data_IF_774569504678
#
_entry.id   IF_774569504678
#
_cell.length_a   1.000
_cell.length_b   1.000
_cell.length_c   1.000
_cell.angle_alpha   90.00
_cell.angle_beta   90.00
_cell.angle_gamma   90.00
#
_symmetry.space_group_name_H-M   'P 1'
#
loop_
_entity.id
_entity.type
_entity.pdbx_description
1 polymer ?
#
# COMPACT_ATOMS: atom_id res chain seq x y z
N UNK A 1 24.93 -26.77 -51.25
CA UNK A 1 23.63 -26.94 -50.89
C UNK A 1 23.84 -26.98 -49.28
N UNK A 2 22.71 -25.62 -49.07
CA UNK A 2 21.92 -25.65 -47.63
C UNK A 2 20.81 -26.22 -47.28
N UNK A 3 21.17 -26.58 -46.18
CA UNK A 3 20.48 -27.29 -45.14
C UNK A 3 19.25 -26.30 -44.54
N UNK A 4 18.17 -26.12 -44.85
CA UNK A 4 16.38 -25.67 -44.13
C UNK A 4 16.32 -26.36 -42.65
N UNK A 5 17.17 -25.88 -41.73
CA UNK A 5 16.07 -25.84 -40.56
C UNK A 5 15.15 -25.13 -40.58
N UNK A 6 13.67 -26.58 -40.10
CA UNK A 6 12.44 -26.58 -40.37
C UNK A 6 12.05 -25.76 -39.03
N UNK A 7 11.94 -25.05 -38.36
CA UNK A 7 11.55 -24.13 -37.26
C UNK A 7 9.88 -24.97 -36.44
N UNK A 8 10.29 -25.89 -35.39
CA UNK A 8 8.80 -25.98 -34.97
C UNK A 8 8.31 -25.10 -34.84
N UNK A 9 6.91 -24.47 -34.84
CA UNK A 9 5.99 -23.36 -34.77
C UNK A 9 5.10 -24.09 -33.57
N UNK A 10 5.85 -23.74 -32.32
CA UNK A 10 4.30 -23.99 -31.15
C UNK A 10 3.89 -23.78 -31.73
N UNK A 11 2.32 -24.90 -31.65
CA UNK A 11 1.07 -24.51 -31.90
C UNK A 11 0.62 -24.00 -30.80
N UNK A 12 -0.19 -22.54 -30.41
CA UNK A 12 -0.59 -21.72 -29.16
C UNK A 12 -1.94 -22.81 -29.13
N UNK A 13 -2.04 -23.18 -27.42
CA UNK A 13 -2.42 -24.16 -27.14
C UNK A 13 -4.49 -23.38 -27.88
N UNK A 14 -5.13 -24.26 -27.95
CA UNK A 14 -6.36 -23.44 -28.09
C UNK A 14 -7.21 -23.33 -26.90
N UNK A 15 -7.17 -22.06 -26.67
CA UNK A 15 -8.02 -20.85 -25.84
C UNK A 15 -9.37 -21.80 -25.79
N UNK A 16 -9.61 -22.52 -24.51
CA UNK A 16 -11.10 -23.11 -24.06
C UNK A 16 -12.07 -21.96 -23.71
N UNK A 17 -13.52 -22.26 -23.87
CA UNK A 17 -14.32 -21.16 -23.52
C UNK A 17 -15.09 -21.70 -21.90
N UNK A 18 -15.06 -20.95 -21.37
CA UNK A 18 -16.04 -21.36 -19.94
C UNK A 18 -17.43 -22.05 -20.33
N UNK A 19 -17.44 -23.19 -19.79
CA UNK A 19 -18.74 -23.78 -20.24
C UNK A 19 -19.96 -23.30 -19.04
N UNK A 20 -19.19 -22.51 -18.72
CA UNK A 20 -20.97 -22.12 -17.66
C UNK A 20 -21.04 -20.29 -18.55
N UNK A 21 -20.31 -19.56 -18.73
CA UNK A 21 -20.61 -18.15 -19.14
C UNK A 21 -19.81 -18.14 -20.55
N UNK A 22 -19.39 -19.13 -21.30
CA UNK A 22 -18.48 -18.85 -22.76
C UNK A 22 -17.22 -18.05 -22.84
N UNK A 23 -17.40 -17.15 -21.76
CA UNK A 23 -15.86 -16.50 -22.06
C UNK A 23 -14.77 -17.35 -22.22
N UNK A 24 -13.65 -16.13 -23.44
CA UNK A 24 -12.22 -17.05 -23.14
C UNK A 24 -11.59 -17.03 -22.39
N UNK A 25 -11.76 -16.98 -21.34
CA UNK A 25 -10.99 -16.60 -19.98
C UNK A 25 -11.31 -18.22 -18.84
N UNK A 26 -11.43 -19.37 -19.57
CA UNK A 26 -11.85 -20.72 -18.46
C UNK A 26 -10.16 -21.35 -18.34
N UNK A 27 -10.14 -21.28 -17.25
CA UNK A 27 -8.89 -22.01 -16.46
C UNK A 27 -8.64 -22.58 -15.19
N UNK A 28 -10.02 -23.05 -15.06
CA UNK A 28 -10.23 -23.75 -13.73
C UNK A 28 -10.98 -25.14 -14.32
N UNK A 29 -10.55 -26.34 -13.45
CA UNK A 29 -11.28 -27.81 -13.87
C UNK A 29 -12.42 -27.77 -12.37
N UNK A 30 -13.53 -27.83 -12.71
CA UNK A 30 -14.39 -27.59 -11.84
C UNK A 30 -14.72 -28.98 -10.89
N UNK A 31 -14.21 -29.40 -9.98
CA UNK A 31 -14.68 -30.83 -9.26
C UNK A 31 -15.99 -30.86 -9.12
N UNK A 32 -16.02 -29.78 -8.93
CA UNK A 32 -18.39 -29.66 -8.53
C UNK A 32 -19.22 -30.14 -9.15
N UNK A 33 -18.50 -29.20 -11.06
CA UNK A 33 -19.52 -30.05 -11.94
C UNK A 33 -18.63 -30.94 -13.09
N UNK A 34 -18.66 -32.02 -12.22
CA UNK A 34 -17.86 -32.97 -13.31
C UNK A 34 -16.52 -33.12 -13.98
N UNK A 35 -15.75 -31.71 -13.47
CA UNK A 35 -14.36 -31.77 -14.16
C UNK A 35 -14.99 -30.31 -14.96
N UNK A 36 -15.73 -29.95 -15.63
CA UNK A 36 -16.03 -28.74 -16.32
C UNK A 36 -15.23 -27.54 -16.28
N UNK A 37 -14.67 -27.15 -17.61
CA UNK A 37 -13.51 -26.40 -17.35
C UNK A 37 -14.74 -24.83 -17.29
N UNK A 38 -14.24 -24.33 -16.43
CA UNK A 38 -14.88 -22.66 -16.07
C UNK A 38 -13.54 -21.90 -16.07
N UNK A 39 -14.15 -20.85 -16.33
CA UNK A 39 -13.32 -19.12 -15.66
C UNK A 39 -13.46 -18.85 -13.77
N UNK A 40 -12.45 -17.89 -13.90
CA UNK A 40 -12.46 -17.98 -12.36
C UNK A 40 -13.57 -17.00 -11.55
N UNK A 41 -14.48 -16.21 -12.40
CA UNK A 41 -15.30 -14.99 -12.26
C UNK A 41 -16.75 -16.52 -11.73
N UNK A 42 -16.72 -17.95 -12.72
CA UNK A 42 -17.75 -18.58 -12.46
C UNK A 42 -17.59 -19.33 -11.81
N UNK A 43 -16.23 -19.79 -11.20
CA UNK A 43 -16.07 -20.78 -10.19
C UNK A 43 -16.01 -20.14 -8.92
N UNK A 44 -15.87 -18.58 -8.73
CA UNK A 44 -16.22 -17.73 -7.73
C UNK A 44 -17.56 -17.64 -7.74
N UNK A 45 -18.76 -17.35 -8.30
CA UNK A 45 -20.03 -17.54 -8.51
C UNK A 45 -20.65 -18.21 -7.94
N UNK A 46 -19.54 -19.64 -7.53
CA UNK A 46 -20.24 -20.96 -7.33
C UNK A 46 -19.99 -21.55 -5.90
N UNK A 47 -18.82 -20.51 -5.24
CA UNK A 47 -18.19 -20.59 -3.97
C UNK A 47 -19.14 -20.77 -2.92
N UNK A 48 -19.38 -22.22 -1.88
CA UNK A 48 -20.34 -22.40 -1.06
C UNK A 48 -21.69 -22.91 -1.24
N UNK A 49 -21.96 -21.93 -2.52
CA UNK A 49 -23.20 -22.16 -3.26
C UNK A 49 -24.00 -23.60 -3.82
N UNK A 50 -22.67 -24.20 -4.06
CA UNK A 50 -23.22 -25.66 -4.88
C UNK A 50 -22.08 -27.26 -3.77
N UNK A 51 -22.94 -28.51 -3.83
CA UNK A 51 -22.34 -29.04 -3.36
C UNK A 51 -21.14 -29.90 -3.99
N UNK A 52 -19.96 -29.84 -2.90
CA UNK A 52 -18.17 -30.23 -3.34
C UNK A 52 -17.86 -28.60 -3.65
N UNK A 53 -18.05 -27.70 -4.03
CA UNK A 53 -17.66 -26.42 -3.94
C UNK A 53 -17.43 -25.50 -2.65
N UNK A 54 -16.93 -26.73 -1.91
CA UNK A 54 -16.73 -26.21 -0.28
C UNK A 54 -14.83 -26.01 -0.04
N UNK A 55 -14.98 -26.72 1.31
CA UNK A 55 -12.99 -26.60 2.15
C UNK A 55 -12.77 -27.74 1.39
N UNK A 56 -13.19 -28.83 0.61
CA UNK A 56 -12.51 -29.57 -0.12
C UNK A 56 -12.30 -29.55 -1.74
N UNK A 57 -12.78 -28.41 -2.15
CA UNK A 57 -12.21 -27.70 -3.39
C UNK A 57 -10.70 -27.49 -3.19
N UNK A 58 -10.19 -27.88 -4.50
CA UNK A 58 -8.57 -27.64 -4.50
C UNK A 58 -8.36 -25.62 -5.07
N UNK A 59 -9.53 -25.04 -5.04
CA UNK A 59 -8.95 -23.81 -5.59
C UNK A 59 -9.91 -23.03 -4.59
N UNK A 60 -10.62 -23.66 -3.58
CA UNK A 60 -11.63 -22.82 -2.24
C UNK A 60 -10.60 -23.05 -0.92
N UNK A 61 -10.28 -24.29 -1.04
CA UNK A 61 -9.36 -25.14 0.05
C UNK A 61 -8.16 -23.98 0.59
N UNK A 62 -7.39 -23.53 -0.54
CA UNK A 62 -6.17 -22.41 0.07
C UNK A 62 -6.67 -21.39 0.23
N UNK A 63 -7.95 -20.70 0.13
CA UNK A 63 -8.86 -19.80 0.45
C UNK A 63 -9.65 -19.63 1.89
N UNK A 64 -9.57 -21.04 2.53
CA UNK A 64 -9.96 -21.35 3.93
C UNK A 64 -9.08 -22.24 4.40
N UNK A 65 -8.03 -22.01 4.50
CA UNK A 65 -7.19 -22.89 5.53
C UNK A 65 -7.74 -23.29 6.68
N UNK A 66 -7.71 -24.34 7.05
CA UNK A 66 -9.13 -25.09 8.34
C UNK A 66 -8.61 -24.22 9.14
N UNK A 67 -9.75 -23.52 9.85
CA UNK A 67 -10.52 -23.58 11.61
C UNK A 67 -11.43 -23.01 11.25
N UNK A 68 -12.15 -22.95 10.58
CA UNK A 68 -13.37 -22.21 9.77
C UNK A 68 -15.10 -22.52 10.26
N UNK A 69 -15.25 -23.33 10.87
CA UNK A 69 -16.69 -23.74 11.38
C UNK A 69 -16.76 -23.46 13.09
N UNK A 70 -17.23 -22.57 13.55
CA UNK A 70 -17.68 -22.50 15.34
C UNK A 70 -17.64 -20.65 15.33
N UNK A 71 -18.44 -20.61 16.39
CA UNK A 71 -18.27 -18.86 16.73
C UNK A 71 -17.42 -18.46 16.90
N UNK A 72 -16.86 -17.33 15.82
CA UNK A 72 -15.69 -16.91 15.96
C UNK A 72 -15.72 -16.41 17.29
N UNK A 73 -14.80 -15.83 18.41
CA UNK A 73 -14.35 -14.99 18.96
C UNK A 73 -14.66 -13.49 18.34
N UNK A 74 -14.85 -12.17 19.34
CA UNK A 74 -14.43 -10.87 18.82
C UNK A 74 -12.82 -10.66 18.52
N UNK A 75 -12.06 -11.62 17.78
CA UNK A 75 -10.50 -11.36 17.74
C UNK A 75 -10.08 -9.56 17.64
N UNK A 76 -9.34 -9.04 18.13
CA UNK A 76 -9.05 -7.90 18.20
C UNK A 76 -8.08 -7.49 16.66
N UNK A 77 -8.76 -6.27 16.52
CA UNK A 77 -8.44 -5.39 15.05
C UNK A 77 -7.09 -5.33 15.30
N UNK A 78 -6.26 -5.54 14.50
CA UNK A 78 -4.46 -5.58 14.32
C UNK A 78 -4.35 -4.59 13.36
N UNK A 79 -4.75 -4.31 12.14
CA UNK A 79 -4.54 -3.00 11.25
C UNK A 79 -5.68 -3.07 9.60
N UNK A 80 -6.01 -2.21 9.47
CA UNK A 80 -6.57 -2.17 8.28
C UNK A 80 -5.26 -1.69 7.02
N UNK A 81 -5.83 -2.30 6.04
CA UNK A 81 -5.32 -1.88 4.55
C UNK A 81 -5.85 -1.30 3.48
N UNK A 82 -5.62 -0.55 2.39
CA UNK A 82 -5.92 -0.22 1.27
C UNK A 82 -4.69 -0.13 -0.05
N UNK A 83 -5.26 -1.10 -0.57
CA UNK A 83 -4.34 -1.10 -2.08
C UNK A 83 -4.45 0.75 -2.66
N UNK A 84 -3.17 0.51 -3.57
CA UNK A 84 -3.56 1.74 -4.28
C UNK A 84 -4.09 1.32 -5.66
N UNK A 85 -4.27 2.48 -6.98
CA UNK A 85 -5.19 2.19 -7.81
C UNK A 85 -4.26 3.32 -8.81
N UNK A 86 -4.00 2.96 -10.35
CA UNK A 86 -3.70 4.05 -10.99
C UNK A 86 -4.51 4.70 -11.46
N UNK A 87 -5.79 4.27 -11.73
CA UNK A 87 -7.10 4.67 -12.46
C UNK A 87 -8.21 3.88 -12.46
N UNK A 88 -8.14 2.16 -12.56
CA UNK A 88 -9.20 1.92 -12.75
C UNK A 88 -10.47 1.72 -12.06
N UNK A 89 -10.36 2.36 -10.82
CA UNK A 89 -11.51 2.49 -9.31
C UNK A 89 -11.04 1.50 -8.75
N UNK A 90 -10.43 0.18 -9.56
CA UNK A 90 -10.42 -1.09 -8.21
C UNK A 90 -9.46 -0.71 -7.00
N UNK A 91 -9.77 -1.17 -5.75
CA UNK A 91 -8.96 -1.09 -4.62
C UNK A 91 -9.44 -2.37 -3.96
N UNK A 92 -8.30 -2.75 -3.17
CA UNK A 92 -8.11 -4.04 -1.84
C UNK A 92 -8.49 -3.36 -0.62
N UNK A 93 -9.43 -3.80 -0.20
CA UNK A 93 -9.03 -3.40 1.47
C UNK A 93 -9.04 -4.69 2.26
N UNK A 94 -7.75 -4.82 3.17
CA UNK A 94 -7.80 -5.67 3.91
C UNK A 94 -8.02 -5.46 5.17
N UNK A 95 -9.09 -6.40 5.96
CA UNK A 95 -8.68 -6.00 7.56
C UNK A 95 -8.11 -7.23 8.07
N UNK A 96 -7.20 -7.08 9.01
CA UNK A 96 -6.57 -7.79 9.90
C UNK A 96 -7.21 -7.57 11.32
N UNK A 97 -7.20 -9.40 11.93
CA UNK A 97 -7.61 -9.44 13.16
C UNK A 97 -6.21 -10.30 14.20
N UNK A 98 -5.89 -10.21 14.99
CA UNK A 98 -5.04 -10.61 15.56
C UNK A 98 -6.18 -11.92 16.39
N UNK A 99 -4.93 -13.31 16.25
CA UNK A 99 -5.36 -14.23 16.92
C UNK A 99 -5.07 -14.54 18.43
N UNK A 100 -5.42 -15.07 19.36
CA UNK A 100 -4.99 -15.34 20.81
C UNK A 100 -3.19 -16.32 20.68
N UNK A 101 -3.87 -17.28 19.15
CA UNK A 101 -2.10 -18.02 19.20
C UNK A 101 -1.01 -16.80 18.57
N UNK A 102 -1.49 -15.65 18.06
CA UNK A 102 -0.36 -14.46 17.80
C UNK A 102 -0.67 -14.72 16.05
N UNK A 103 -0.94 -15.71 15.43
CA UNK A 103 -1.32 -15.67 13.98
C UNK A 103 -2.13 -14.39 13.64
N UNK A 104 -2.41 -14.22 12.49
CA UNK A 104 -3.68 -13.35 11.62
C UNK A 104 -4.43 -13.66 11.62
N UNK A 105 -6.03 -13.16 11.50
CA UNK A 105 -6.82 -13.62 10.45
C UNK A 105 -7.15 -12.26 9.31
N UNK A 106 -7.18 -12.97 8.06
CA UNK A 106 -7.44 -11.76 6.65
C UNK A 106 -8.50 -11.40 5.92
N UNK A 107 -9.70 -10.80 5.85
CA UNK A 107 -10.27 -10.46 4.84
C UNK A 107 -9.77 -9.73 3.87
N UNK A 108 -10.10 -9.67 2.76
CA UNK A 108 -9.60 -8.94 1.64
C UNK A 108 -11.03 -8.68 0.46
N UNK A 109 -11.09 -7.39 0.62
CA UNK A 109 -12.35 -6.91 -0.14
C UNK A 109 -11.74 -6.00 -1.55
N UNK A 110 -12.56 -7.06 -3.40
CA UNK A 110 -11.98 -6.40 -3.73
C UNK A 110 -13.18 -5.47 -3.97
N UNK A 111 -12.86 -4.17 -3.93
CA UNK A 111 -13.57 -2.67 -3.94
C UNK A 111 -13.48 -2.19 -5.67
N UNK A 112 -15.26 -2.04 -6.47
CA UNK A 112 -14.90 -1.59 -7.79
C UNK A 112 -15.77 -0.27 -7.74
N UNK A 113 -15.33 0.85 -7.44
CA UNK A 113 -15.82 2.40 -7.05
C UNK A 113 -16.72 2.15 -8.66
N UNK A 114 -16.49 1.53 -9.28
CA UNK A 114 -16.47 2.67 -10.67
C UNK A 114 -17.84 1.72 -11.65
N UNK A 115 -17.90 0.16 -10.91
CA UNK A 115 -18.74 -0.70 -11.68
C UNK A 115 -19.51 -1.47 -10.74
N UNK A 116 -19.15 -2.19 -9.79
CA UNK A 116 -20.23 -3.40 -9.04
C UNK A 116 -19.77 -3.29 -7.57
N UNK A 117 -19.40 -1.97 -6.75
CA UNK A 117 -18.80 -2.19 -5.67
C UNK A 117 -18.31 -3.53 -5.23
N UNK A 118 -18.58 -4.13 -4.40
CA UNK A 118 -18.39 -5.26 -3.47
C UNK A 118 -18.11 -6.15 -5.02
N UNK A 119 -17.02 -6.53 -5.32
CA UNK A 119 -16.78 -7.30 -6.37
C UNK A 119 -16.33 -8.83 -5.91
N UNK A 120 -15.24 -8.71 -4.98
CA UNK A 120 -14.79 -10.17 -4.47
C UNK A 120 -14.48 -9.83 -3.03
N UNK A 121 -14.75 -11.45 -2.23
CA UNK A 121 -14.28 -11.09 -1.17
C UNK A 121 -13.39 -12.85 -0.90
N UNK A 122 -12.43 -12.69 0.28
CA UNK A 122 -12.08 -14.04 0.34
C UNK A 122 -11.32 -13.53 1.57
N UNK A 123 -11.11 -14.80 2.59
CA UNK A 123 -10.86 -14.85 4.12
C UNK A 123 -10.02 -15.69 4.15
N UNK A 124 -8.41 -15.41 4.45
CA UNK A 124 -7.90 -16.26 4.88
C UNK A 124 -7.67 -16.03 6.62
N UNK A 125 -7.91 -17.60 6.96
CA UNK A 125 -8.05 -17.67 8.62
C UNK A 125 -7.04 -18.09 9.66
N UNK A 126 -6.00 -18.44 8.78
CA UNK A 126 -4.31 -18.39 9.86
C UNK A 126 -3.31 -18.18 8.85
N UNK A 127 -2.64 -17.05 9.45
CA UNK A 127 -1.81 -16.20 8.39
C UNK A 127 -0.44 -15.46 9.41
N UNK A 128 0.93 -15.93 9.69
CA UNK A 128 1.51 -15.03 9.83
C UNK A 128 1.91 -14.11 9.04
N UNK A 129 2.72 -12.87 9.61
CA UNK A 129 2.82 -11.46 9.10
C UNK A 129 3.70 -11.94 7.99
N UNK A 130 4.60 -12.50 7.38
CA UNK A 130 5.24 -12.92 5.91
C UNK A 130 4.32 -13.44 5.33
N UNK A 131 3.27 -14.17 5.69
CA UNK A 131 2.07 -15.04 4.66
C UNK A 131 1.34 -13.64 4.15
N UNK A 132 0.70 -12.87 5.17
CA UNK A 132 -0.15 -11.76 5.19
C UNK A 132 0.78 -10.91 3.55
N UNK A 133 1.67 -10.34 3.87
CA UNK A 133 2.65 -9.31 2.86
C UNK A 133 2.70 -10.44 1.72
N UNK A 134 2.90 -11.60 1.48
CA UNK A 134 2.67 -12.46 0.28
C UNK A 134 1.25 -12.38 -0.25
N UNK A 135 0.35 -12.73 0.61
CA UNK A 135 -0.61 -12.42 0.00
C UNK A 135 -1.53 -11.55 -0.66
N UNK A 136 -0.53 -9.89 -0.17
CA UNK A 136 -1.26 -8.70 0.00
C UNK A 136 -0.23 -8.59 -1.63
N UNK A 137 0.87 -8.98 -1.85
CA UNK A 137 1.18 -8.69 -2.98
C UNK A 137 0.48 -9.46 -4.35
N UNK A 138 0.46 -10.84 -4.24
CA UNK A 138 0.16 -11.36 -4.91
C UNK A 138 -1.66 -11.20 -5.38
N UNK A 139 -2.61 -10.29 -4.82
CA UNK A 139 -3.96 -10.22 -5.08
C UNK A 139 -3.65 -8.85 -6.23
N UNK A 140 -2.56 -8.12 -5.32
CA UNK A 140 -2.44 -6.35 -5.98
C UNK A 140 -2.19 -6.57 -7.20
N UNK A 141 -0.49 -7.73 -7.70
CA UNK A 141 -0.62 -7.95 -9.07
C UNK A 141 -1.30 -8.86 -9.74
N UNK A 142 -2.40 -9.19 -9.38
CA UNK A 142 -3.18 -10.26 -10.28
C UNK A 142 -4.45 -9.20 -10.53
N UNK A 143 -4.43 -7.97 -9.72
CA UNK A 143 -5.29 -7.15 -11.09
C UNK A 143 -4.19 -5.29 -11.25
N UNK A 144 -3.62 -5.80 -11.37
CA UNK A 144 -2.37 -4.64 -11.67
C UNK A 144 -2.77 -3.41 -11.08
N UNK A 145 -2.45 -3.41 -9.69
CA UNK A 145 -3.13 -2.75 -8.70
C UNK A 145 -1.41 -2.28 -8.24
N UNK A 146 -0.93 -1.07 -8.32
CA UNK A 146 0.36 -0.60 -8.23
C UNK A 146 0.39 0.95 -7.30
N UNK A 147 0.94 1.27 -6.63
CA UNK A 147 1.11 3.18 -6.76
C UNK A 147 1.59 3.42 -7.76
N UNK A 148 0.75 4.44 -8.48
CA UNK A 148 1.29 5.06 -9.98
C UNK A 148 2.40 6.30 -9.38
N UNK A 149 3.40 5.52 -9.25
CA UNK A 149 4.86 6.44 -9.10
C UNK A 149 5.23 7.54 -10.02
N UNK A 150 5.30 7.12 -11.51
CA UNK A 150 5.21 7.75 -12.38
C UNK A 150 4.14 8.95 -12.06
N UNK A 151 3.30 8.92 -11.65
CA UNK A 151 2.42 10.03 -11.94
C UNK A 151 2.35 10.67 -10.77
N UNK A 152 2.21 10.12 -9.29
CA UNK A 152 2.53 11.25 -8.35
C UNK A 152 3.66 11.79 -8.36
N UNK A 153 4.74 11.42 -9.36
CA UNK A 153 5.76 11.50 -9.35
C UNK A 153 6.11 12.72 -10.46
N UNK A 154 5.28 12.77 -11.79
CA UNK A 154 5.10 14.11 -12.91
C UNK A 154 3.86 15.03 -11.86
N UNK A 155 3.13 14.54 -11.20
CA UNK A 155 2.48 15.57 -10.44
C UNK A 155 2.93 16.53 -9.17
N UNK A 156 3.85 15.53 -8.65
CA UNK A 156 4.71 16.20 -7.54
C UNK A 156 5.56 17.10 -8.22
N UNK A 157 6.18 16.68 -9.30
CA UNK A 157 7.26 17.46 -10.29
C UNK A 157 6.98 18.63 -10.61
N UNK A 158 5.34 18.63 -11.26
CA UNK A 158 4.72 19.70 -12.03
C UNK A 158 4.56 21.05 -11.18
N UNK A 159 3.97 20.83 -9.73
CA UNK A 159 3.75 21.53 -8.75
C UNK A 159 5.12 22.39 -7.59
N UNK A 160 5.94 21.43 -7.59
CA UNK A 160 7.21 21.74 -7.19
C UNK A 160 7.72 22.94 -7.97
N UNK A 161 7.68 22.58 -10.12
CA UNK A 161 8.39 23.25 -10.66
C UNK A 161 7.97 24.71 -10.74
N UNK A 162 6.10 24.74 -10.68
CA UNK A 162 5.21 25.63 -10.51
C UNK A 162 5.81 26.57 -9.16
N UNK A 163 6.01 25.39 -8.01
CA UNK A 163 5.99 26.54 -6.58
C UNK A 163 7.77 27.33 -6.45
N UNK A 164 8.98 26.28 -6.99
CA UNK A 164 10.33 27.01 -6.91
C UNK A 164 10.58 27.66 -7.74
N UNK A 165 10.82 29.19 -7.32
CA UNK A 165 11.69 30.32 -8.19
C UNK A 165 13.24 30.02 -7.93
N UNK A 166 13.90 28.89 -7.38
CA UNK A 166 15.24 28.96 -6.43
C UNK A 166 15.82 28.03 -7.18
N UNK A 167 16.45 28.07 -8.13
CA UNK A 167 17.32 27.34 -9.17
C UNK A 167 17.07 25.62 -9.02
N UNK A 168 17.74 25.65 -10.19
CA UNK A 168 17.75 23.78 -10.95
C UNK A 168 16.78 22.68 -10.66
N UNK A 169 15.48 22.67 -11.48
CA UNK A 169 14.62 22.05 -11.20
C UNK A 169 15.16 20.66 -11.17
N UNK A 170 14.09 19.83 -9.98
CA UNK A 170 14.09 18.39 -9.97
C UNK A 170 13.90 17.52 -11.15
N UNK A 171 14.73 16.76 -11.56
CA UNK A 171 14.53 15.50 -13.13
C UNK A 171 14.19 14.21 -12.55
N UNK A 172 13.85 13.06 -13.45
CA UNK A 172 13.54 12.16 -13.13
C UNK A 172 14.80 11.31 -13.23
N UNK A 173 15.76 11.98 -13.66
CA UNK A 173 17.68 11.67 -13.54
C UNK A 173 18.10 11.25 -12.40
N UNK A 174 18.08 12.52 -11.84
CA UNK A 174 18.66 13.21 -10.41
C UNK A 174 17.71 12.50 -9.11
N UNK A 175 16.53 12.37 -9.40
CA UNK A 175 15.86 11.99 -8.29
C UNK A 175 15.95 10.48 -7.56
N UNK A 176 16.60 9.53 -8.50
CA UNK A 176 16.94 8.28 -8.51
C UNK A 176 17.94 8.20 -7.60
N UNK A 177 19.15 9.13 -6.87
CA UNK A 177 19.96 8.65 -6.13
C UNK A 177 20.84 10.38 -5.65
N UNK A 178 19.76 11.23 -5.62
CA UNK A 178 20.35 12.10 -5.18
C UNK A 178 19.76 12.53 -3.74
N UNK A 179 20.90 13.21 -2.62
CA UNK A 179 20.48 12.93 -1.34
C UNK A 179 19.73 14.33 -1.11
N UNK A 180 18.75 14.22 -0.41
CA UNK A 180 17.67 15.53 -0.92
C UNK A 180 18.47 16.39 0.45
N UNK A 181 19.36 15.45 1.40
CA UNK A 181 19.56 15.89 2.98
C UNK A 181 20.52 16.77 2.41
N UNK A 182 21.15 16.79 1.45
CA UNK A 182 22.80 16.48 1.49
C UNK A 182 22.86 18.52 1.42
N UNK A 183 23.69 18.74 2.74
CA UNK A 183 24.47 19.58 2.94
C UNK A 183 23.28 21.13 3.42
N UNK A 184 22.19 20.14 3.85
CA UNK A 184 21.14 20.96 4.63
C UNK A 184 21.17 21.16 5.99
N UNK A 185 20.11 22.49 6.60
CA UNK A 185 20.91 22.79 7.43
C UNK A 185 20.38 22.09 8.57
N UNK A 186 20.83 22.03 9.97
CA UNK A 186 21.05 20.87 10.87
C UNK A 186 20.57 21.99 12.52
N UNK A 187 19.43 21.59 13.01
CA UNK A 187 19.62 21.88 14.35
C UNK A 187 19.60 21.02 15.58
N UNK A 188 19.74 21.50 16.55
CA UNK A 188 20.31 20.05 17.40
C UNK A 188 20.10 20.55 19.04
N UNK A 189 19.57 20.06 20.15
CA UNK A 189 19.24 20.03 21.12
C UNK A 189 20.80 20.46 21.76
N UNK A 190 22.01 20.35 21.53
CA UNK A 190 22.58 20.74 22.34
C UNK A 190 24.27 21.73 21.64
N UNK A 191 24.66 22.08 22.55
CA UNK A 191 25.76 23.57 21.72
C UNK A 191 26.60 22.47 21.13
N UNK A 192 26.46 21.99 20.20
CA UNK A 192 27.29 20.94 19.17
C UNK A 192 28.33 22.20 18.51
N UNK A 193 28.97 22.59 19.03
CA UNK A 193 30.38 23.48 17.83
C UNK A 193 31.16 22.90 17.04
N UNK A 194 31.01 22.80 15.95
CA UNK A 194 31.20 22.57 14.68
C UNK A 194 32.23 21.45 14.23
N UNK A 195 31.76 19.70 14.65
CA UNK A 195 32.98 18.65 14.35
C UNK A 195 32.44 18.01 13.17
N UNK A 196 31.60 17.82 12.93
CA UNK A 196 31.04 16.67 12.34
C UNK A 196 29.48 17.45 11.52
N UNK A 197 29.07 17.02 10.43
CA UNK A 197 28.09 17.23 9.96
C UNK A 197 27.28 16.24 9.16
N UNK A 198 25.96 16.02 10.14
CA UNK A 198 24.83 15.03 9.63
C UNK A 198 24.29 14.86 8.35
N UNK A 199 24.78 15.91 7.56
CA UNK A 199 23.83 15.69 6.27
C UNK A 199 25.33 16.07 4.84
N UNK A 200 26.30 15.57 5.73
CA UNK A 200 27.80 15.90 4.42
C UNK A 200 27.96 15.15 3.37
N UNK A 201 27.25 13.64 3.35
CA UNK A 201 27.31 12.55 2.67
C UNK A 201 28.64 11.49 3.78
N UNK A 202 29.26 11.95 4.81
CA UNK A 202 30.52 11.07 5.20
C UNK A 202 29.47 9.95 5.88
N UNK A 203 29.53 8.45 5.79
CA UNK A 203 28.81 7.44 6.31
C UNK A 203 29.83 6.73 8.23
N UNK A 204 30.88 8.09 8.30
CA UNK A 204 31.42 7.66 8.97
C UNK A 204 32.73 6.84 9.36
N UNK A 205 33.13 6.41 8.43
CA UNK A 205 33.91 5.48 7.90
C UNK A 205 35.26 6.39 8.49
N UNK A 206 35.53 7.51 8.64
CA UNK A 206 36.77 8.34 9.14
C UNK A 206 36.02 8.25 10.98
N UNK A 207 34.92 8.36 11.14
CA UNK A 207 34.60 8.69 12.55
C UNK A 207 34.88 8.42 13.78
N UNK A 208 35.62 9.58 14.51
CA UNK A 208 35.98 9.20 15.80
C UNK A 208 34.30 9.41 16.78
N UNK A 209 34.31 8.25 17.54
CA UNK A 209 32.89 8.84 18.81
C UNK A 209 33.14 10.15 19.12
N UNK A 210 34.64 10.61 19.72
CA UNK A 210 34.91 12.27 20.39
C UNK A 210 34.60 13.53 19.31
N UNK A 211 34.72 12.85 18.32
CA UNK A 211 34.36 13.73 16.90
C UNK A 211 32.62 14.09 16.86
N UNK A 212 32.13 12.72 17.16
CA UNK A 212 30.73 12.91 16.79
C UNK A 212 29.76 13.85 17.15
N UNK A 213 28.61 14.10 17.05
CA UNK A 213 27.52 14.82 17.46
C UNK A 213 27.01 13.74 18.32
N UNK A 214 26.83 14.56 19.47
CA UNK A 214 25.97 13.71 20.92
C UNK A 214 24.97 14.80 21.22
N UNK A 215 23.79 14.03 20.76
CA UNK A 215 22.52 15.38 21.10
C UNK A 215 21.68 13.91 20.78
N UNK A 216 20.24 14.14 22.10
CA UNK A 216 19.29 13.17 21.82
C UNK A 216 18.26 13.31 21.33
N UNK A 217 18.23 14.71 19.89
CA UNK A 217 17.50 15.18 19.10
C UNK A 217 18.08 16.02 17.87
N UNK A 218 18.18 15.34 16.61
CA UNK A 218 18.39 16.58 15.53
C UNK A 218 17.35 16.82 15.06
N UNK A 219 17.14 17.71 14.06
CA UNK A 219 16.04 18.26 12.85
C UNK A 219 17.10 18.77 11.73
N UNK A 220 17.04 17.80 10.50
CA UNK A 220 17.05 18.66 9.13
C UNK A 220 16.29 18.92 8.43
N UNK A 221 16.60 20.78 8.53
CA UNK A 221 15.44 21.51 7.60
C UNK A 221 15.81 21.08 5.84
N UNK A 222 15.28 20.49 4.68
CA UNK A 222 15.41 20.08 3.70
C UNK A 222 15.59 21.82 2.85
N UNK A 223 15.06 22.47 3.77
CA UNK A 223 14.76 24.22 3.07
C UNK A 223 13.80 24.38 2.72
N UNK A 224 12.93 23.59 2.51
CA UNK A 224 11.76 23.64 1.48
C UNK A 224 10.65 22.29 1.51
N UNK A 225 9.28 22.19 1.27
CA UNK A 225 8.82 20.61 0.88
C UNK A 225 9.29 20.38 -0.05
N UNK A 226 9.43 18.66 0.04
CA UNK A 226 10.48 17.80 -0.25
C UNK A 226 9.51 16.35 -0.15
N UNK A 227 9.17 16.08 -1.38
CA UNK A 227 8.56 14.44 -1.81
C UNK A 227 9.67 13.67 -1.03
N UNK A 228 9.71 12.86 0.22
CA UNK A 228 10.61 11.60 0.25
C UNK A 228 9.86 10.48 0.49
N UNK A 229 10.59 9.58 -0.01
CA UNK A 229 10.37 7.91 0.69
C UNK A 229 11.13 7.15 1.58
N UNK A 230 12.10 7.65 1.31
CA UNK A 230 13.25 6.82 2.10
C UNK A 230 14.08 7.60 3.00
N UNK A 231 14.58 7.32 4.11
CA UNK A 231 15.52 7.86 5.34
C UNK A 231 16.58 6.83 5.22
N UNK A 232 17.48 7.19 5.31
CA UNK A 232 19.03 6.66 5.73
C UNK A 232 19.68 7.34 7.11
N UNK A 233 19.65 6.57 8.04
CA UNK A 233 20.05 7.30 9.62
C UNK A 233 21.42 6.55 9.77
N UNK A 234 22.61 6.96 10.25
CA UNK A 234 23.66 6.33 10.49
C UNK A 234 23.63 6.55 12.01
N UNK A 235 23.97 6.38 12.88
CA UNK A 235 24.91 6.30 14.09
C UNK A 235 26.25 6.07 14.27
N UNK A 236 26.71 5.88 15.04
CA UNK A 236 28.34 5.32 15.33
C UNK A 236 28.32 3.76 15.51
N UNK A 237 29.03 3.17 14.08
CA UNK A 237 28.59 2.09 13.47
C UNK A 237 29.72 0.97 13.48
N UNK A 238 30.93 1.33 14.44
CA UNK A 238 32.14 0.23 14.01
C UNK A 238 32.22 -0.39 15.42
N UNK A 239 31.52 -0.46 15.91
CA UNK A 239 31.54 -1.56 17.21
C UNK A 239 30.06 -2.02 17.35
N UNK A 240 28.83 -1.54 16.75
CA UNK A 240 27.29 -2.92 16.26
C UNK A 240 26.85 -2.36 17.74
N UNK A 241 27.12 -1.14 18.20
CA UNK A 241 26.17 -0.80 19.69
C UNK A 241 24.82 -0.88 18.65
N UNK A 242 23.99 -0.77 19.98
CA UNK A 242 22.41 -0.42 19.77
C UNK A 242 21.94 0.59 20.70
N UNK A 243 21.70 1.93 19.54
CA UNK A 243 21.00 2.98 20.56
C UNK A 243 19.14 2.76 21.21
N UNK A 244 19.31 3.40 22.50
CA UNK A 244 17.48 3.55 23.00
C UNK A 244 16.87 4.74 22.30
N UNK A 245 15.12 4.20 22.89
CA UNK A 245 14.19 4.98 22.31
C UNK A 245 14.52 6.15 21.22
N UNK A 246 15.55 4.89 20.16
CA UNK A 246 15.23 5.44 18.35
C UNK A 246 13.86 5.85 17.82
N UNK A 247 13.57 7.29 17.42
CA UNK A 247 12.64 7.65 17.07
C UNK A 247 12.75 8.56 15.53
N UNK A 248 11.89 8.31 14.39
CA UNK A 248 12.24 9.44 13.07
C UNK A 248 11.10 9.06 12.79
N UNK A 249 10.75 11.42 12.62
CA UNK A 249 9.57 11.70 12.28
C UNK A 249 9.78 12.61 11.21
N UNK A 250 8.97 13.04 10.50
CA UNK A 250 8.93 14.05 9.56
C UNK A 250 7.81 15.05 9.26
N UNK A 251 7.70 16.28 9.20
CA UNK A 251 7.08 17.20 9.72
C UNK A 251 7.00 18.57 8.38
N UNK A 252 5.47 19.15 8.06
CA UNK A 252 5.67 20.34 7.15
C UNK A 252 6.36 21.79 8.36
N UNK A 253 5.86 21.85 9.39
CA UNK A 253 5.82 22.92 10.54
C UNK A 253 6.97 23.13 11.49
N UNK A 254 7.64 22.05 11.30
CA UNK A 254 8.42 22.06 12.74
C UNK A 254 8.25 21.75 13.81
N UNK A 255 7.46 21.80 14.27
CA UNK A 255 6.66 21.35 15.78
C UNK A 255 7.05 20.32 16.56
N UNK A 256 6.80 19.63 15.67
CA UNK A 256 6.75 17.80 16.23
C UNK A 256 5.90 17.54 17.40
N UNK A 257 4.75 18.19 17.80
CA UNK A 257 4.05 18.27 18.82
C UNK A 257 2.49 17.51 18.77
N UNK A 258 2.72 16.66 18.16
CA UNK A 258 1.38 15.58 17.20
C UNK A 258 0.89 15.57 15.89
N UNK A 259 1.80 16.89 15.14
CA UNK A 259 1.62 16.74 13.52
C UNK A 259 2.27 16.21 13.27
N UNK A 260 3.47 15.73 13.71
CA UNK A 260 4.42 14.92 12.15
C UNK A 260 4.28 13.39 11.87
N UNK A 261 4.14 12.92 11.09
CA UNK A 261 4.44 11.46 10.84
C UNK A 261 5.29 10.68 11.20
N UNK A 262 5.54 9.72 12.04
CA UNK A 262 6.61 8.88 12.90
C UNK A 262 6.86 8.19 11.69
N UNK A 263 7.67 8.07 11.09
CA UNK A 263 8.20 6.84 10.32
C UNK A 263 9.07 5.52 10.64
N UNK A 264 9.72 5.75 11.87
CA UNK A 264 10.21 4.94 12.51
C UNK A 264 10.12 5.25 14.20
N UNK A 265 10.02 4.02 14.94
CA UNK A 265 10.37 4.29 16.59
C UNK A 265 10.34 2.66 17.15
N UNK A 266 11.32 3.22 17.76
CA UNK A 266 12.08 1.35 18.42
C UNK A 266 11.52 0.80 19.58
N UNK A 267 10.16 1.42 20.09
CA UNK A 267 9.43 0.97 21.07
C UNK A 267 8.33 0.26 20.49
N UNK A 268 8.17 0.47 19.01
CA UNK A 268 7.28 -0.40 18.61
C UNK A 268 7.68 -1.42 17.13
N UNK A 269 9.17 -0.93 16.71
CA UNK A 269 9.57 -1.42 15.30
C UNK A 269 10.82 -2.39 16.07
N UNK A 270 11.24 -2.31 17.55
CA UNK A 270 12.16 -2.70 18.19
C UNK A 270 13.70 -1.84 17.60
N UNK A 271 14.62 -2.24 18.68
CA UNK A 271 15.97 -1.82 18.44
C UNK A 271 17.00 -2.56 18.02
N UNK A 272 17.60 -2.01 16.76
CA UNK A 272 18.84 -2.49 16.00
C UNK A 272 19.76 -2.34 16.26
N UNK A 273 21.14 -3.41 15.94
CA UNK A 273 22.42 -2.91 15.66
C UNK A 273 22.84 -2.19 14.88
N UNK A 274 23.64 -1.01 14.68
CA UNK A 274 24.31 -0.43 13.97
C UNK A 274 25.25 -1.09 12.89
N UNK A 275 25.41 -0.75 11.70
CA UNK A 275 26.20 -1.23 10.59
C UNK A 275 26.83 0.15 9.77
N UNK A 276 27.78 -0.55 9.10
CA UNK A 276 28.27 0.34 8.10
C UNK A 276 27.38 0.75 7.31
N UNK A 277 26.68 -0.36 6.49
CA UNK A 277 25.33 0.03 5.74
C UNK A 277 23.90 1.68 6.42
N UNK A 278 24.21 1.65 7.43
CA UNK A 278 23.53 2.28 8.06
C UNK A 278 21.71 1.79 8.51
N UNK A 279 20.29 2.54 8.50
CA UNK A 279 20.00 2.15 9.16
C UNK A 279 18.63 2.39 7.79
N UNK A 280 18.03 1.80 6.63
CA UNK A 280 17.14 2.09 5.69
C UNK A 280 15.92 2.16 6.32
N UNK A 281 15.41 3.58 6.10
CA UNK A 281 13.61 3.67 6.54
C UNK A 281 13.09 3.53 5.45
N UNK A 282 12.02 3.00 4.83
CA UNK A 282 11.09 2.79 3.94
C UNK A 282 9.91 3.57 4.02
N UNK A 283 9.45 4.06 3.15
CA UNK A 283 7.55 4.51 3.29
C UNK A 283 7.16 5.00 2.41
N UNK A 284 5.57 5.03 2.69
CA UNK A 284 5.26 6.13 1.43
C UNK A 284 5.66 6.98 1.07
N UNK A 285 5.20 7.65 -0.14
CA UNK A 285 5.59 9.40 -0.27
C UNK A 285 5.10 10.17 0.98
N UNK A 286 6.21 10.66 1.54
CA UNK A 286 5.45 11.68 2.42
C UNK A 286 5.83 13.50 1.99
N UNK A 287 5.29 13.90 1.39
CA UNK A 287 5.93 15.71 1.30
C UNK A 287 6.21 15.88 2.64
N UNK A 288 7.12 16.50 2.89
CA UNK A 288 7.85 16.98 4.31
C UNK A 288 8.75 17.96 3.90
N UNK A 289 9.03 18.78 4.96
CA UNK A 289 10.70 19.94 5.01
C UNK A 289 11.14 19.20 6.00
N UNK A 290 11.18 18.64 7.42
CA UNK A 290 11.87 19.00 8.53
C UNK A 290 11.86 17.22 8.85
N UNK A 291 12.47 16.73 9.00
CA UNK A 291 13.44 15.56 9.58
C UNK A 291 13.76 15.82 10.68
N UNK A 292 13.42 15.06 11.88
CA UNK A 292 13.68 14.99 13.22
C UNK A 292 13.99 13.38 13.42
N UNK A 293 14.81 13.37 13.84
CA UNK A 293 15.23 12.01 14.76
C UNK A 293 16.03 12.47 16.23
N UNK A 294 15.32 11.09 17.21
CA UNK A 294 15.79 11.35 18.34
C UNK A 294 16.87 9.70 18.96
N UNK A 295 17.73 10.08 20.21
CA UNK A 295 17.71 8.51 20.57
C UNK A 295 18.41 9.35 22.33
N UNK A 296 18.43 7.75 22.43
CA UNK A 296 18.88 8.11 24.05
C UNK A 296 19.74 7.08 24.37
N UNK A 297 21.06 7.47 24.30
CA UNK A 297 22.16 6.86 24.72
C UNK A 297 22.55 5.37 24.01
N UNK A 298 23.06 4.57 24.21
CA UNK A 298 23.17 3.54 23.76
C UNK A 298 23.61 2.01 24.50
N UNK A 299 23.93 0.89 24.36
CA UNK A 299 23.66 -0.38 24.64
C UNK A 299 25.94 -0.74 25.38
N UNK A 300 26.56 0.81 24.98
CA UNK A 300 27.67 0.61 25.41
C UNK A 300 27.68 2.18 26.71
N UNK A 301 26.99 2.65 26.10
CA UNK A 301 27.46 4.26 26.83
C UNK A 301 26.15 4.87 26.83
N UNK A 302 26.06 6.17 27.52
CA UNK A 302 24.85 7.49 27.91
C UNK A 302 25.08 8.15 26.90
N UNK A 303 25.92 8.31 25.92
CA UNK A 303 26.09 9.06 24.74
C UNK A 303 25.41 9.04 23.24
N UNK A 304 24.90 9.71 22.75
CA UNK A 304 24.14 9.52 21.47
C UNK A 304 24.82 10.05 20.48
N UNK A 305 25.50 9.29 19.40
CA UNK A 305 26.13 9.42 18.35
C UNK A 305 25.60 9.36 17.32
N UNK A 306 24.84 10.89 16.86
CA UNK A 306 24.84 10.71 15.50
C UNK A 306 25.67 10.92 14.01
N UNK A 307 25.51 10.40 13.27
CA UNK A 307 26.68 10.15 12.04
C UNK A 307 26.53 10.43 10.67
N UNK A 308 24.63 10.21 9.93
CA UNK A 308 24.82 10.84 8.77
C UNK A 308 23.32 10.85 8.82
N UNK A 309 22.78 11.33 8.08
CA UNK A 309 21.58 11.29 7.61
C UNK A 309 21.29 11.60 5.91
N UNK A 310 20.29 11.10 5.35
CA UNK A 310 20.19 10.70 3.86
C UNK A 310 18.87 11.13 3.37
N UNK A 311 18.20 11.83 3.13
CA UNK A 311 16.61 11.61 2.36
C UNK A 311 16.82 11.51 1.16
N UNK A 312 15.94 10.51 0.48
CA UNK A 312 15.72 10.55 -0.68
C UNK A 312 14.06 10.11 -1.41
N UNK A 313 14.05 10.56 -2.42
CA UNK A 313 12.83 9.69 -3.53
C UNK A 313 12.95 8.98 -4.33
N UNK A 314 13.08 7.52 -3.88
CA UNK A 314 13.76 6.38 -4.85
C UNK A 314 12.52 5.96 -5.72
N UNK A 315 12.73 5.56 -7.28
CA UNK A 315 11.63 4.81 -8.09
C UNK A 315 11.67 4.09 -8.22
N UNK A 316 12.84 3.03 -7.54
CA UNK A 316 13.53 1.41 -7.63
C UNK A 316 12.74 0.95 -6.62
N UNK A 317 12.73 1.14 -5.27
CA UNK A 317 12.78 0.83 -3.90
C UNK A 317 10.89 0.22 -3.95
N UNK A 318 10.14 1.08 -4.42
CA UNK A 318 8.63 1.30 -4.31
C UNK A 318 8.02 0.52 -5.36
N UNK A 319 8.73 -0.24 -6.26
CA UNK A 319 7.96 -1.44 -7.45
C UNK A 319 7.62 -2.59 -6.71
N UNK A 320 7.28 -2.93 -5.41
CA UNK A 320 6.38 -3.66 -4.26
C UNK A 320 5.44 -3.00 -3.47
N UNK A 321 5.31 -1.59 -3.02
CA UNK A 321 4.26 -1.12 -2.45
C UNK A 321 2.95 -1.06 -3.11
N UNK A 322 2.42 -2.26 -2.80
CA UNK A 322 0.72 -2.24 -3.04
C UNK A 322 0.08 -1.74 -2.48
N UNK A 323 -0.20 -1.55 -1.14
CA UNK A 323 -1.12 -1.10 -0.27
C UNK A 323 -0.24 0.03 1.25
N UNK A 324 -1.32 0.67 1.67
CA UNK A 324 -1.14 1.32 2.89
C UNK A 324 -1.83 1.16 3.76
N UNK A 325 -1.19 1.16 5.10
CA UNK A 325 -1.93 1.22 6.28
C UNK A 325 -2.68 2.60 6.35
N UNK A 326 -4.36 2.16 7.00
CA UNK A 326 -5.67 3.20 7.21
C UNK A 326 -6.17 2.42 8.72
N UNK A 327 -6.79 4.30 8.72
CA UNK A 327 -8.07 4.04 10.74
C UNK A 327 -8.85 2.20 9.72
N UNK A 328 -9.70 1.83 10.84
CA UNK A 328 -10.74 1.55 10.35
C UNK A 328 -12.18 1.85 10.11
N UNK A 329 -12.53 3.04 10.73
CA UNK A 329 -13.18 3.86 10.19
C UNK A 329 -13.19 4.37 8.57
N UNK A 330 -11.79 4.51 8.72
CA UNK A 330 -11.75 4.99 6.88
C UNK A 330 -11.76 3.67 5.75
N UNK A 331 -11.66 2.60 6.55
CA UNK A 331 -11.73 1.32 5.97
C UNK A 331 -13.31 0.73 5.75
N UNK A 332 -13.96 1.29 6.71
CA UNK A 332 -15.72 1.27 7.22
C UNK A 332 -16.15 1.75 5.41
N UNK A 333 -15.79 3.36 5.85
CA UNK A 333 -16.19 3.95 4.78
C UNK A 333 -16.03 3.71 3.54
N UNK A 334 -14.56 3.10 2.85
CA UNK A 334 -14.35 2.58 1.68
C UNK A 334 -15.27 1.83 1.27
N UNK A 335 -16.01 0.22 2.13
CA UNK A 335 -16.90 -0.80 2.21
C UNK A 335 -18.22 -0.09 2.30
N UNK A 336 -18.47 0.48 2.81
CA UNK A 336 -19.72 1.25 3.00
C UNK A 336 -20.03 1.76 1.92
N UNK A 337 -19.09 2.70 1.05
CA UNK A 337 -19.67 2.86 -0.46
C UNK A 337 -19.33 2.33 -1.23
N UNK A 338 -18.60 0.80 -1.46
CA UNK A 338 -18.80 0.06 -2.66
C UNK A 338 -19.79 -0.91 -2.03
N UNK A 339 -20.49 -0.92 -1.06
CA UNK A 339 -22.03 -2.08 -0.60
C UNK A 339 -22.95 -0.94 -1.52
N UNK A 340 -23.08 0.17 -1.21
CA UNK A 340 -23.62 0.92 -1.72
C UNK A 340 -24.28 1.20 -3.32
N UNK A 341 -22.57 0.76 -4.07
CA UNK A 341 -22.50 0.60 -5.47
C UNK A 341 -23.39 -0.87 -5.37
N UNK A 342 -22.96 -1.41 -4.99
CA UNK A 342 -23.55 -3.06 -5.04
C UNK A 342 -25.00 -3.47 -5.23
N UNK A 343 -25.98 -2.33 -4.22
CA UNK A 343 -27.27 -2.52 -3.74
C UNK A 343 -27.86 -2.09 -4.88
N UNK A 344 -27.16 -0.24 -5.74
CA UNK A 344 -27.49 0.34 -7.00
C UNK A 344 -27.28 -0.48 -8.44
N UNK A 345 -26.82 -1.08 -8.21
CA UNK A 345 -25.99 -1.73 -9.66
C UNK A 345 -27.16 -3.18 -9.19
N UNK A 346 -27.39 -3.79 -8.31
CA UNK A 346 -27.95 -4.69 -8.36
C UNK A 346 -27.07 -6.37 -8.25
N UNK A 347 -25.67 -5.87 -8.12
CA UNK A 347 -24.50 -6.91 -8.04
C UNK A 347 -25.00 -7.79 -6.75
N UNK A 348 -25.17 -9.16 -6.95
CA UNK A 348 -24.65 -10.07 -5.60
C UNK A 348 -23.63 -10.37 -4.68
N UNK A 349 -23.97 -10.18 -3.30
CA UNK A 349 -22.69 -9.63 -2.45
C UNK A 349 -22.03 -10.98 -2.55
N UNK A 350 -20.74 -10.93 -2.60
CA UNK A 350 -19.86 -12.25 -2.40
C UNK A 350 -20.58 -12.85 -0.89
N UNK A 351 -20.37 -14.25 -0.76
CA UNK A 351 -20.82 -14.85 0.54
C UNK A 351 -19.84 -14.77 1.59
N UNK A 352 -18.53 -14.40 1.15
CA UNK A 352 -17.72 -14.64 2.00
C UNK A 352 -17.73 -13.12 2.67
N UNK A 353 -18.47 -11.95 1.94
CA UNK A 353 -19.10 -10.84 2.97
C UNK A 353 -20.17 -11.30 3.94
N UNK A 354 -21.26 -11.53 3.20
CA UNK A 354 -22.46 -12.16 3.99
C UNK A 354 -21.95 -12.66 5.12
N UNK A 355 -21.17 -13.82 5.35
CA UNK A 355 -21.26 -14.69 6.10
C UNK A 355 -19.99 -14.45 7.34
N UNK A 356 -18.96 -13.61 7.07
CA UNK A 356 -17.97 -12.67 7.99
C UNK A 356 -17.91 -11.54 8.84
N UNK A 357 -19.12 -11.39 8.63
CA UNK A 357 -19.23 -10.16 9.34
C UNK A 357 -18.94 -9.48 10.84
N UNK A 358 -17.97 -10.52 11.45
CA UNK A 358 -17.46 -9.98 12.29
C UNK A 358 -16.26 -9.33 12.10
N UNK A 359 -15.83 -9.11 10.99
CA UNK A 359 -14.68 -8.26 10.22
C UNK A 359 -14.89 -6.94 10.17
N UNK A 360 -16.21 -6.32 9.08
CA UNK A 360 -17.31 -5.80 8.75
C UNK A 360 -17.95 -4.69 9.84
N UNK A 361 -18.88 -5.12 10.97
CA UNK A 361 -19.90 -4.93 11.73
C UNK A 361 -20.69 -4.80 10.50
N UNK A 362 -21.68 -4.08 11.32
CA UNK A 362 -23.04 -3.91 10.39
C UNK A 362 -22.97 -3.10 10.01
N UNK A 363 -22.87 -3.17 8.23
CA UNK A 363 -22.41 -2.31 7.37
C UNK A 363 -23.56 -1.10 7.06
N UNK A 364 -24.91 -1.54 7.48
CA UNK A 364 -26.03 -0.33 7.05
C UNK A 364 -26.03 0.63 8.30
N UNK A 365 -25.41 0.19 9.52
CA UNK A 365 -25.28 1.00 10.52
C UNK A 365 -23.91 2.06 10.46
N UNK A 366 -22.60 1.95 9.19
CA UNK A 366 -21.84 3.54 9.07
C UNK A 366 -22.93 4.30 8.35
N UNK A 367 -22.60 5.64 9.03
CA UNK A 367 -22.98 6.21 8.22
C UNK A 367 -22.66 6.70 6.61
N UNK A 368 -23.56 6.97 5.70
CA UNK A 368 -23.77 7.19 4.24
C UNK A 368 -24.03 8.38 3.90
N UNK A 369 -23.23 9.35 3.15
CA UNK A 369 -23.80 10.51 2.97
C UNK A 369 -24.51 10.17 1.26
N UNK A 370 -25.76 10.36 1.42
CA UNK A 370 -26.95 10.52 0.25
C UNK A 370 -26.82 11.48 -0.82
N UNK A 371 -26.39 12.57 0.05
CA UNK A 371 -26.31 14.10 -0.68
C UNK A 371 -25.05 14.00 -1.97
N UNK A 372 -24.13 12.88 -2.09
CA UNK A 372 -22.91 12.90 -2.73
C UNK A 372 -23.59 12.07 -3.87
N UNK A 373 -22.73 11.85 -5.48
CA UNK A 373 -23.09 11.51 -6.51
C UNK A 373 -22.60 9.78 -5.77
N UNK A 374 -23.45 8.61 -6.48
CA UNK A 374 -22.70 7.20 -6.58
C UNK A 374 -21.36 7.11 -6.93
N UNK A 375 -20.67 7.50 -7.88
CA UNK A 375 -19.51 7.92 -8.39
C UNK A 375 -18.73 8.91 -8.57
N UNK A 376 -17.20 9.16 -8.10
CA UNK A 376 -17.05 10.51 -8.19
C UNK A 376 -15.46 10.34 -8.92
N UNK A 377 -14.97 11.65 -9.25
CA UNK A 377 -13.69 11.62 -9.91
C UNK A 377 -12.53 11.40 -8.88
N UNK A 378 -11.63 10.67 -8.78
CA UNK A 378 -10.57 9.89 -8.10
C UNK A 378 -9.49 10.86 -7.92
N UNK A 379 -9.81 11.87 -9.15
CA UNK A 379 -8.18 13.11 -8.68
C UNK A 379 -8.63 14.12 -7.84
N UNK A 380 -10.17 14.76 -7.93
CA UNK A 380 -10.52 15.80 -7.74
C UNK A 380 -11.66 15.47 -6.25
N UNK A 381 -12.18 14.18 -6.67
CA UNK A 381 -13.55 13.77 -5.74
C UNK A 381 -14.48 14.28 -5.84
N UNK A 382 -14.67 15.35 -7.32
CA UNK A 382 -16.24 15.64 -7.80
C UNK A 382 -16.88 14.84 -8.12
N UNK A 383 -18.26 14.76 -7.59
CA UNK A 383 -19.23 13.95 -8.06
C UNK A 383 -19.63 13.93 -9.45
N UNK A 384 -19.91 12.80 -9.95
CA UNK A 384 -20.42 12.81 -11.76
C UNK A 384 -21.75 13.53 -11.88
N UNK A 385 -22.20 13.85 -13.27
CA UNK A 385 -23.65 14.15 -13.19
C UNK A 385 -24.42 12.84 -13.28
N UNK A 386 -25.24 13.18 -12.62
CA UNK A 386 -26.58 11.83 -12.59
C UNK A 386 -27.01 10.83 -13.67
N UNK A 387 -26.85 11.95 -14.84
CA UNK A 387 -26.87 11.09 -16.35
C UNK A 387 -26.27 10.01 -16.53
N UNK A 388 -24.80 10.27 -16.08
CA UNK A 388 -23.40 9.45 -16.42
C UNK A 388 -23.71 8.27 -15.32
N UNK A 389 -24.17 8.63 -13.88
CA UNK A 389 -24.38 7.40 -13.04
C UNK A 389 -25.45 6.96 -13.14
N UNK A 390 -26.34 7.01 -13.77
CA UNK A 390 -27.27 6.27 -14.47
C UNK A 390 -26.87 5.31 -15.06
N UNK A 391 -26.37 5.53 -16.44
CA UNK A 391 -25.72 5.35 -17.68
C UNK A 391 -24.55 4.16 -17.00
N UNK A 392 -23.87 4.58 -16.27
CA UNK A 392 -22.93 3.43 -15.68
C UNK A 392 -23.53 2.40 -14.28
N UNK A 393 -24.51 2.93 -13.88
CA UNK A 393 -25.65 1.76 -12.73
C UNK A 393 -25.90 0.48 -14.22
N UNK A 394 -26.65 1.12 -15.02
CA UNK A 394 -27.13 0.34 -16.50
C UNK A 394 -26.56 -0.50 -16.62
N UNK A 395 -25.24 -0.78 -16.96
CA UNK A 395 -24.25 -1.38 -17.74
C UNK A 395 -23.00 -1.72 -16.32
N UNK A 396 -23.47 -1.26 -15.75
CA UNK A 396 -22.94 -1.86 -14.05
C UNK A 396 -22.66 -4.02 -14.31
N UNK A 397 -23.12 -4.54 -14.51
CA UNK A 397 -22.83 -5.83 -14.74
C UNK A 397 -22.59 -6.55 -15.59
N UNK A 398 -22.43 -5.62 -17.21
CA UNK A 398 -21.63 -6.14 -18.06
C UNK A 398 -20.34 -6.05 -18.33
N UNK A 399 -19.95 -7.32 -18.55
CA UNK A 399 -18.47 -7.80 -18.54
C UNK A 399 -17.45 -6.98 -19.77
N UNK A 400 -18.50 -7.02 -20.68
CA UNK A 400 -18.18 -6.48 -22.17
C UNK A 400 -18.24 -4.48 -22.25
N UNK A 401 -18.91 -3.88 -21.37
CA UNK A 401 -18.88 -2.60 -21.49
C UNK A 401 -17.49 -1.90 -20.50
N UNK A 402 -16.56 -0.87 -21.10
CA UNK A 402 -15.57 -0.41 -20.48
C UNK A 402 -16.33 0.94 -20.15
N UNK A 403 -15.95 2.14 -19.30
CA UNK A 403 -16.25 3.48 -19.09
C UNK A 403 -15.28 4.17 -18.94
N UNK A 404 -15.19 5.23 -20.23
CA UNK A 404 -13.94 6.28 -20.12
C UNK A 404 -14.48 7.29 -19.62
N UNK A 405 -13.73 8.00 -18.57
CA UNK A 405 -14.75 8.91 -18.11
C UNK A 405 -13.54 10.66 -18.18
N UNK A 406 -13.71 11.26 -18.55
CA UNK A 406 -13.01 12.52 -18.16
C UNK A 406 -13.89 13.74 -17.63
N UNK A 407 -12.59 13.63 -16.36
CA UNK A 407 -13.45 14.84 -15.32
C UNK A 407 -13.22 15.90 -16.23
N UNK A 408 -14.41 17.02 -16.00
CA UNK A 408 -14.23 18.23 -16.43
C UNK A 408 -13.40 19.05 -15.40
N UNK A 409 -13.84 19.21 -14.20
CA UNK A 409 -13.13 19.99 -13.37
C UNK A 409 -11.73 19.47 -13.21
N UNK A 410 -11.07 18.74 -13.23
CA UNK A 410 -9.48 18.54 -13.16
C UNK A 410 -9.00 17.77 -14.69
N UNK A 411 -9.60 18.05 -15.49
CA UNK A 411 -9.59 17.48 -16.67
C UNK A 411 -8.68 15.70 -16.95
N UNK A 412 -9.09 14.95 -15.61
CA UNK A 412 -8.45 13.83 -15.00
C UNK A 412 -9.19 12.60 -16.19
N UNK A 413 -8.75 11.53 -16.45
CA UNK A 413 -8.85 10.69 -17.83
C UNK A 413 -8.91 9.26 -16.52
N UNK A 414 -10.17 8.53 -17.27
CA UNK A 414 -9.94 7.27 -15.97
C UNK A 414 -10.81 6.15 -17.27
N UNK A 415 -10.17 4.98 -16.87
CA UNK A 415 -10.92 3.41 -17.26
C UNK A 415 -12.06 2.97 -17.08
#
# INVERSE_FOLDING_TARGET
MARLRLGHRRRRPKKQRCRTCRSDNAKRLCPALNGVIICPSCCQAKRAKIPGCDANCQYYKPLIKQSKFGPFPDYPLHSCLISYSTDTGLRIAVIVRRRPDGNLRAMFLLLDFWKRGIRDCFVVANLNPAELDRCCQSVAKSYQLSLPIDELYSQYLSGYTESNDFGRPLTRKNLQSENLALNKRVETNSDYAGRWNLTDGDTGESAKPEDLLDATQVTVDLGQPMLINTIKLWHYWADGRTYHHNKVAVSLENKFDGEEITVFDSQYDGEYAESREGKTLVFNPIETRYIRCWADGNSVNQWTHFVELQAFLTLNVLTNQFFSSISFADCQTFIRHAYEISIKTKNELPWEFTFWQDFTGDIEQIPYDNNRSLYRCPKCDEDLPDESVELMTQYALKEDIQFYILCRKCGGEFD
#
